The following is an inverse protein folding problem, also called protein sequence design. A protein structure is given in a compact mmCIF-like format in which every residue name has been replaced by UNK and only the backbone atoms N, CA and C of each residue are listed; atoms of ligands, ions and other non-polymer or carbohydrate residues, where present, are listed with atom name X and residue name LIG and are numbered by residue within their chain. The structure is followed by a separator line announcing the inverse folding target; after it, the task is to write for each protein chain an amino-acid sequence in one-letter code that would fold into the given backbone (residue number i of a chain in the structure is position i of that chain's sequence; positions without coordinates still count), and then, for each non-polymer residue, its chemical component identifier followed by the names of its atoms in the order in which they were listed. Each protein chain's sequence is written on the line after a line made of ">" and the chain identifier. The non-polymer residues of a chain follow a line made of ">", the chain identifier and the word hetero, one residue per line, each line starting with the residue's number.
data_IF_646161831150
#
_entry.id   IF_646161831150
#
_cell.length_a   1.000
_cell.length_b   1.000
_cell.length_c   1.000
_cell.angle_alpha   90.00
_cell.angle_beta   90.00
_cell.angle_gamma   90.00
#
_symmetry.space_group_name_H-M   'P 1'
#
loop_
_entity.id
_entity.type
_entity.pdbx_description
1 polymer ?
#
# COMPACT_ATOMS: atom_id res chain seq x y z
N UNK A 1 -18.56 -25.39 -10.87
CA UNK A 1 -17.86 -24.63 -11.95
C UNK A 1 -17.94 -23.01 -11.45
N UNK A 2 -18.99 -22.18 -10.68
CA UNK A 2 -19.01 -21.28 -10.22
C UNK A 2 -17.79 -21.03 -8.87
N UNK A 3 -17.55 -21.79 -8.68
CA UNK A 3 -16.97 -21.64 -6.97
C UNK A 3 -15.27 -21.31 -7.68
N UNK A 4 -15.00 -21.86 -8.82
CA UNK A 4 -13.84 -21.62 -9.50
C UNK A 4 -13.37 -20.20 -9.99
N UNK A 5 -14.62 -19.73 -10.66
CA UNK A 5 -14.47 -18.46 -11.05
C UNK A 5 -14.59 -17.54 -9.98
N UNK A 6 -15.21 -17.80 -9.14
CA UNK A 6 -15.20 -16.73 -8.07
C UNK A 6 -13.89 -16.74 -6.82
N UNK A 7 -13.04 -17.68 -6.61
CA UNK A 7 -12.09 -18.00 -6.43
C UNK A 7 -10.71 -17.24 -7.43
N UNK A 8 -11.25 -17.03 -8.98
CA UNK A 8 -10.11 -16.65 -9.86
C UNK A 8 -10.73 -14.74 -9.44
N UNK A 9 -11.92 -14.60 -9.75
CA UNK A 9 -12.07 -13.26 -9.95
C UNK A 9 -11.53 -12.38 -8.55
N UNK A 10 -11.82 -13.36 -7.29
CA UNK A 10 -11.66 -12.50 -5.57
C UNK A 10 -9.48 -12.31 -5.89
N UNK A 11 -8.76 -13.60 -6.40
CA UNK A 11 -7.70 -13.60 -6.60
C UNK A 11 -7.30 -12.37 -7.66
N UNK A 12 -8.05 -12.29 -9.17
CA UNK A 12 -7.53 -11.16 -9.36
C UNK A 12 -7.40 -9.99 -9.24
N UNK A 13 -8.82 -9.33 -8.42
CA UNK A 13 -9.01 -8.01 -8.00
C UNK A 13 -7.96 -7.94 -6.77
N UNK A 14 -7.80 -8.92 -5.72
CA UNK A 14 -6.56 -8.69 -5.33
C UNK A 14 -5.15 -8.50 -5.80
N UNK A 15 -5.26 -8.82 -6.51
CA UNK A 15 -3.89 -9.57 -7.38
C UNK A 15 -3.79 -7.65 -7.63
N UNK A 16 -4.39 -6.82 -8.07
CA UNK A 16 -4.82 -5.39 -8.62
C UNK A 16 -4.42 -4.61 -7.51
N UNK A 17 -4.42 -5.26 -6.37
CA UNK A 17 -4.51 -4.58 -5.12
C UNK A 17 -2.94 -4.74 -4.61
N UNK A 18 -2.34 -5.84 -4.73
CA UNK A 18 -0.88 -5.98 -4.89
C UNK A 18 -0.06 -5.02 -5.73
N UNK A 19 -0.70 -5.09 -7.07
CA UNK A 19 0.07 -4.35 -8.13
C UNK A 19 0.56 -2.63 -8.01
N UNK A 20 0.01 -2.48 -7.24
CA UNK A 20 0.14 -1.08 -6.09
C UNK A 20 1.75 -1.04 -5.09
N UNK A 21 1.40 -2.42 -4.83
CA UNK A 21 2.40 -2.22 -3.45
C UNK A 21 3.75 -2.50 -4.46
N UNK A 22 3.58 -3.53 -5.79
CA UNK A 22 4.68 -3.72 -6.45
C UNK A 22 5.60 -3.07 -7.42
N UNK A 23 4.53 -1.70 -7.39
CA UNK A 23 4.96 -0.74 -8.07
C UNK A 23 5.77 0.20 -7.23
N UNK A 24 5.33 0.70 -6.10
CA UNK A 24 6.18 1.21 -5.39
C UNK A 24 7.54 0.79 -4.81
N UNK A 25 7.93 -0.59 -4.67
CA UNK A 25 8.81 -1.50 -5.15
C UNK A 25 9.78 -1.13 -6.52
N UNK A 26 9.04 -1.64 -7.18
CA UNK A 26 10.12 -0.64 -8.32
C UNK A 26 10.31 0.55 -8.49
N UNK A 27 9.60 1.44 -8.47
CA UNK A 27 9.69 2.67 -8.33
C UNK A 27 11.01 3.28 -7.02
N UNK A 28 10.78 2.62 -5.87
CA UNK A 28 12.19 2.96 -5.15
C UNK A 28 13.66 2.15 -5.19
N UNK A 29 13.28 0.67 -6.00
CA UNK A 29 14.28 0.35 -6.38
C UNK A 29 15.19 1.11 -8.01
N UNK A 30 14.34 1.67 -8.56
CA UNK A 30 14.87 2.74 -9.93
C UNK A 30 15.24 3.92 -9.17
N UNK A 31 14.87 4.15 -7.97
CA UNK A 31 14.98 5.97 -7.68
C UNK A 31 16.51 5.60 -6.96
N UNK A 32 16.57 4.14 -6.07
CA UNK A 32 17.84 4.73 -5.16
C UNK A 32 18.86 3.52 -5.61
N UNK A 33 18.01 2.30 -6.68
CA UNK A 33 19.36 1.14 -6.97
C UNK A 33 19.40 0.44 -5.83
N UNK A 34 18.17 0.51 -4.72
CA UNK A 34 18.22 -0.67 -3.28
C UNK A 34 16.68 -0.87 -3.76
N UNK A 35 16.88 -2.94 -3.16
CA UNK A 35 15.24 -3.30 -2.87
C UNK A 35 15.10 -2.56 -1.26
N UNK A 36 13.86 -1.91 -0.99
CA UNK A 36 13.74 -1.54 0.12
C UNK A 36 12.39 -2.99 1.03
N UNK A 37 12.97 -3.91 1.17
CA UNK A 37 12.26 -4.51 2.43
C UNK A 37 11.30 -4.01 3.94
N UNK A 38 11.25 -2.95 3.78
CA UNK A 38 10.34 -2.32 4.83
C UNK A 38 9.45 -1.76 4.26
N UNK A 39 9.07 -1.81 2.86
CA UNK A 39 7.99 -1.51 2.24
C UNK A 39 6.56 -2.00 2.54
N UNK A 40 6.57 -3.34 3.19
CA UNK A 40 5.61 -4.10 3.59
C UNK A 40 4.83 -3.64 4.66
N UNK A 41 5.85 -3.02 5.85
CA UNK A 41 5.75 -2.21 6.65
C UNK A 41 5.24 -1.13 6.97
N UNK A 42 6.09 -0.52 5.62
CA UNK A 42 5.85 0.94 5.67
C UNK A 42 4.04 0.91 5.32
N UNK A 43 3.72 0.18 4.33
CA UNK A 43 2.08 -0.11 3.90
C UNK A 43 1.29 -0.23 5.25
N UNK A 44 1.75 -1.28 5.73
CA UNK A 44 0.78 -1.45 7.53
C UNK A 44 0.87 -0.43 8.07
N UNK A 45 1.97 0.56 8.73
CA UNK A 45 2.37 1.71 8.87
C UNK A 45 1.35 2.48 8.08
N UNK A 46 1.05 2.98 7.64
CA UNK A 46 0.16 3.84 6.69
C UNK A 46 -1.36 3.40 7.10
N UNK A 47 -1.59 2.01 6.68
CA UNK A 47 -3.01 2.07 6.75
C UNK A 47 -3.49 1.76 8.65
N UNK A 48 -2.81 1.57 9.41
CA UNK A 48 -2.61 2.09 10.93
C UNK A 48 -3.26 3.23 11.25
N UNK A 49 -2.21 3.95 10.26
CA UNK A 49 -2.48 5.46 10.36
C UNK A 49 -3.63 6.16 10.42
N UNK A 50 -4.22 5.78 9.28
CA UNK A 50 -4.92 5.75 8.63
C UNK A 50 -6.38 6.00 9.74
N UNK A 51 -6.28 4.23 9.43
CA UNK A 51 -7.81 3.70 10.79
C UNK A 51 -7.50 4.44 11.92
N UNK A 52 -6.39 4.35 12.63
CA UNK A 52 -6.51 4.99 14.28
C UNK A 52 -6.87 6.57 14.03
N UNK A 53 -6.21 7.44 13.13
CA UNK A 53 -6.81 8.97 12.88
C UNK A 53 -8.43 9.06 12.48
N UNK A 54 -9.18 7.63 12.13
CA UNK A 54 -10.41 8.13 11.61
C UNK A 54 -11.42 7.34 12.99
N UNK A 55 -10.87 6.47 13.58
CA UNK A 55 -11.57 5.78 14.72
C UNK A 55 -11.42 6.26 16.28
N UNK A 56 -9.90 6.38 16.25
CA UNK A 56 -9.60 6.59 18.11
C UNK A 56 -9.96 8.51 17.81
N UNK A 57 -9.52 9.56 16.33
CA UNK A 57 -9.95 10.41 16.71
C UNK A 57 -11.31 11.45 16.27
N UNK A 58 -11.93 10.26 15.53
CA UNK A 58 -12.79 10.75 14.50
C UNK A 58 -12.70 11.32 13.71
N UNK A 59 -11.69 11.30 13.01
CA UNK A 59 -11.23 12.89 11.87
C UNK A 59 -12.23 12.51 10.56
N UNK A 60 -12.52 13.33 10.15
CA UNK A 60 -13.36 13.08 9.02
C UNK A 60 -12.28 12.57 8.03
N UNK A 61 -12.57 11.90 7.05
CA UNK A 61 -11.92 10.79 5.98
C UNK A 61 -10.71 11.29 5.50
N UNK A 62 -11.35 12.65 4.55
CA UNK A 62 -10.50 13.07 3.43
C UNK A 62 -9.62 14.05 4.48
N UNK A 63 -9.45 14.33 5.51
CA UNK A 63 -8.97 14.55 6.78
C UNK A 63 -7.79 13.46 6.98
N UNK A 64 -8.50 12.46 7.48
CA UNK A 64 -7.19 11.20 8.06
C UNK A 64 -6.09 11.23 6.87
N UNK A 65 -6.75 10.79 5.67
CA UNK A 65 -6.47 10.71 4.19
C UNK A 65 -4.79 11.56 4.28
N UNK A 66 -4.98 12.81 4.30
CA UNK A 66 -4.23 13.94 3.54
C UNK A 66 -3.39 13.80 5.22
N UNK A 67 -3.13 13.71 6.28
CA UNK A 67 -2.81 13.73 7.77
C UNK A 67 -2.10 12.57 7.63
N UNK A 68 -2.38 10.87 7.49
CA UNK A 68 -1.82 9.62 6.97
C UNK A 68 -0.60 10.14 6.38
N UNK A 69 -0.99 10.66 4.62
CA UNK A 69 0.40 11.37 3.54
C UNK A 69 1.48 11.61 4.70
N UNK A 70 0.98 13.06 5.24
CA UNK A 70 1.72 13.80 6.09
C UNK A 70 2.63 12.91 6.51
N UNK A 71 2.38 12.14 7.19
CA UNK A 71 2.89 11.02 8.06
C UNK A 71 3.65 10.04 7.29
N UNK A 72 3.35 9.38 6.34
CA UNK A 72 4.00 8.62 5.62
C UNK A 72 5.23 9.56 4.68
N UNK A 73 5.20 10.50 4.54
CA UNK A 73 5.75 11.36 3.39
C UNK A 73 7.20 11.79 4.53
N UNK A 74 6.83 12.29 6.12
CA UNK A 74 7.80 12.32 7.13
C UNK A 74 8.70 10.75 7.36
N UNK A 75 8.06 9.94 7.25
CA UNK A 75 8.51 8.73 7.78
C UNK A 75 9.37 8.23 6.47
N UNK A 76 9.18 8.54 5.19
CA UNK A 76 9.99 8.53 3.85
C UNK A 76 10.98 9.62 4.05
N UNK A 77 10.66 10.33 4.48
CA UNK A 77 12.33 10.95 4.35
C UNK A 77 13.19 10.77 5.99
N UNK A 78 12.69 10.42 6.96
CA UNK A 78 13.53 10.22 8.06
C UNK A 78 13.76 8.88 7.60
N UNK A 79 13.59 7.22 7.21
CA UNK A 79 13.87 6.65 6.45
C UNK A 79 15.28 7.06 5.21
N UNK A 80 14.43 7.88 4.48
CA UNK A 80 15.89 7.88 3.52
C UNK A 80 16.88 8.95 4.10
N UNK A 81 16.91 9.56 5.12
CA UNK A 81 17.52 10.46 5.93
C UNK A 81 18.87 9.84 6.99
N UNK A 82 18.06 9.03 7.30
CA UNK A 82 18.40 8.25 8.46
C UNK A 82 19.06 6.73 8.47
N UNK A 83 18.95 6.29 7.34
CA UNK A 83 18.69 4.79 7.29
C UNK A 83 19.52 4.83 5.62
N UNK A 84 19.06 4.83 4.96
CA UNK A 84 19.34 5.25 3.55
C UNK A 84 20.44 5.88 3.29
N UNK A 85 20.35 6.92 3.30
CA UNK A 85 21.41 7.38 3.20
C UNK A 85 23.21 7.64 3.46
N UNK A 86 22.88 7.01 4.65
CA UNK A 86 24.16 6.48 5.36
C UNK A 86 24.99 5.56 4.91
N UNK A 87 23.97 4.81 4.01
CA UNK A 87 24.10 3.44 3.73
C UNK A 87 24.77 3.55 2.02
N UNK A 88 24.87 4.77 1.56
CA UNK A 88 25.36 4.86 0.09
C UNK A 88 26.81 4.65 -0.35
N UNK A 89 26.83 3.87 -0.83
CA UNK A 89 28.16 2.97 -1.13
C UNK A 89 28.67 1.61 -0.43
N UNK A 90 27.61 1.16 0.14
CA UNK A 90 27.81 0.27 1.25
C UNK A 90 27.57 -1.18 0.49
N UNK A 91 28.27 -2.11 0.85
CA UNK A 91 27.43 -3.94 -0.34
C UNK A 91 26.06 -3.95 0.12
N UNK A 92 25.57 -4.41 -1.19
CA UNK A 92 24.39 -4.65 -0.97
C UNK A 92 23.62 -5.62 0.08
N UNK A 93 24.21 -6.45 0.54
CA UNK A 93 23.81 -7.10 1.48
C UNK A 93 23.82 -6.11 3.13
N UNK A 94 24.11 -5.07 3.31
CA UNK A 94 24.34 -4.42 4.31
C UNK A 94 23.12 -3.63 4.00
N UNK A 95 22.52 -3.21 3.09
CA UNK A 95 21.37 -2.43 2.68
C UNK A 95 20.26 -3.16 2.54
N UNK A 96 20.13 -4.76 2.12
CA UNK A 96 19.65 -5.18 3.07
C UNK A 96 19.10 -5.53 4.28
N UNK A 97 20.15 -6.25 5.01
CA UNK A 97 19.99 -6.21 6.48
C UNK A 97 19.43 -4.81 6.83
N UNK A 98 19.81 -3.94 6.75
CA UNK A 98 19.38 -2.40 7.07
C UNK A 98 17.58 -2.09 7.10
N UNK A 99 17.29 -2.62 6.00
CA UNK A 99 15.57 -2.50 5.46
C UNK A 99 15.06 -3.59 5.81
N UNK A 100 15.66 -4.54 6.16
CA UNK A 100 14.85 -6.01 7.24
C UNK A 100 14.69 -5.59 8.45
N UNK A 101 16.30 -4.66 9.52
CA UNK A 101 15.84 -4.33 10.60
C UNK A 101 14.68 -3.34 10.56
N UNK A 102 14.93 -2.65 9.58
CA UNK A 102 13.64 -1.28 9.30
C UNK A 102 12.57 -1.43 9.54
N UNK A 103 12.26 -2.44 8.58
CA UNK A 103 10.81 -3.65 8.73
C UNK A 103 10.19 -4.02 9.89
N UNK A 104 11.20 -4.46 10.79
CA UNK A 104 10.91 -4.78 12.37
C UNK A 104 10.76 -3.36 13.27
N UNK A 105 11.77 -2.59 12.99
CA UNK A 105 11.69 -0.93 13.43
C UNK A 105 10.31 -0.87 13.71
N UNK A 106 9.90 -0.24 12.25
CA UNK A 106 8.39 0.09 11.58
C UNK A 106 6.98 -0.87 12.52
N UNK A 107 7.21 -2.46 12.48
CA UNK A 107 6.03 -2.93 12.97
C UNK A 107 6.22 -2.64 14.20
N UNK A 108 6.97 -2.42 14.93
CA UNK A 108 7.51 -2.66 16.45
C UNK A 108 7.21 -1.26 16.72
N UNK A 109 6.87 -0.29 15.77
CA UNK A 109 6.45 1.14 15.85
C UNK A 109 4.79 1.09 16.14
N UNK A 110 4.20 0.53 14.98
CA UNK A 110 3.14 0.20 14.61
C UNK A 110 2.41 0.03 15.81
N UNK A 111 2.77 -1.44 15.76
CA UNK A 111 2.26 -2.19 17.24
C UNK A 111 2.16 -0.99 18.98
N UNK A 112 3.40 -0.69 18.65
CA UNK A 112 3.15 0.74 20.06
C UNK A 112 2.16 1.89 19.99
N UNK A 113 2.34 2.29 18.82
CA UNK A 113 1.22 3.27 18.65
C UNK A 113 -0.21 2.88 18.38
N UNK A 114 -0.79 2.22 17.74
CA UNK A 114 -1.71 1.34 17.09
C UNK A 114 -2.35 0.19 18.04
N UNK A 115 -1.30 -0.73 18.65
CA UNK A 115 -1.96 -1.41 19.74
C UNK A 115 -1.79 -2.64 18.72
N UNK A 116 -1.97 -3.88 19.28
CA UNK A 116 -1.84 -5.25 18.46
C UNK A 116 -3.37 -5.81 18.10
N UNK A 117 -4.60 -4.98 18.68
CA UNK A 117 -5.62 -5.27 17.81
C UNK A 117 -6.19 -5.07 16.74
N UNK A 118 -6.81 -6.46 15.97
CA UNK A 118 -6.58 -6.68 14.17
C UNK A 118 -7.73 -5.12 14.40
N UNK A 119 -7.98 -4.12 13.90
CA UNK A 119 -8.42 -2.70 13.24
C UNK A 119 -9.16 -3.11 11.31
N UNK A 120 -10.68 -3.09 11.97
CA UNK A 120 -11.55 -2.97 10.43
C UNK A 120 -11.68 -1.86 10.02
N UNK A 121 -11.82 -1.68 8.70
CA UNK A 121 -11.75 -0.37 7.69
C UNK A 121 -12.92 -0.16 7.95
N UNK A 122 -14.06 0.47 8.33
CA UNK A 122 -15.44 1.17 8.28
C UNK A 122 -15.25 2.29 7.38
N UNK A 123 -15.48 1.80 6.03
CA UNK A 123 -15.60 3.03 4.98
C UNK A 123 -16.73 3.07 4.81
N UNK A 124 -18.13 2.62 5.47
CA UNK A 124 -19.26 2.91 5.15
C UNK A 124 -19.71 2.17 3.76
N UNK A 125 -19.03 1.49 2.43
CA UNK A 125 -19.42 0.28 1.70
C UNK A 125 -19.40 -1.04 2.55
N UNK A 126 -20.71 -1.63 2.26
CA UNK A 126 -21.11 -2.65 2.93
C UNK A 126 -20.33 -3.90 2.15
N UNK A 127 -19.45 -4.86 2.86
CA UNK A 127 -19.07 -5.51 2.19
C UNK A 127 -20.21 -7.04 2.11
N UNK A 128 -20.72 -6.41 0.99
CA UNK A 128 -21.98 -7.01 0.52
C UNK A 128 -21.82 -7.66 -1.07
N UNK A 129 -22.54 -8.79 -1.22
CA UNK A 129 -22.18 -9.40 -2.49
C UNK A 129 -23.17 -8.40 -3.37
N UNK A 130 -22.61 -8.13 -4.56
CA UNK A 130 -23.76 -7.41 -5.60
C UNK A 130 -24.88 -8.44 -5.88
N UNK A 131 -25.74 -8.17 -5.60
CA UNK A 131 -26.99 -9.14 -5.66
C UNK A 131 -26.92 -9.11 -7.65
N UNK A 132 -26.93 -8.05 -8.57
CA UNK A 132 -26.98 -8.66 -9.81
C UNK A 132 -26.15 -9.45 -10.40
N UNK A 133 -25.00 -9.32 -9.95
CA UNK A 133 -23.97 -10.47 -10.23
C UNK A 133 -24.11 -12.23 -9.71
N UNK A 134 -24.51 -12.13 -8.50
CA UNK A 134 -24.49 -13.15 -8.06
C UNK A 134 -25.96 -13.60 -8.18
N UNK A 135 -26.85 -13.26 -8.56
CA UNK A 135 -28.31 -14.02 -9.26
C UNK A 135 -28.05 -14.09 -10.80
N UNK A 136 -27.37 -13.30 -11.19
CA UNK A 136 -27.04 -14.07 -12.74
C UNK A 136 -25.91 -14.91 -12.91
N UNK A 137 -25.09 -14.88 -12.04
CA UNK A 137 -23.71 -16.11 -12.29
C UNK A 137 -23.63 -16.69 -11.05
N UNK A 138 -24.42 -16.68 -9.95
CA UNK A 138 -24.13 -17.28 -8.66
C UNK A 138 -23.15 -17.30 -8.22
N UNK A 139 -22.15 -16.13 -8.17
CA UNK A 139 -21.01 -15.69 -7.89
C UNK A 139 -20.98 -14.96 -6.52
N UNK A 140 -19.91 -14.98 -5.37
CA UNK A 140 -20.44 -14.14 -4.60
C UNK A 140 -18.86 -13.11 -4.68
N UNK A 141 -19.37 -11.68 -5.45
CA UNK A 141 -18.42 -10.87 -5.86
C UNK A 141 -18.72 -9.44 -5.05
N UNK A 142 -17.92 -9.76 -3.56
CA UNK A 142 -17.64 -7.88 -2.81
C UNK A 142 -17.75 -6.77 -3.29
N UNK A 143 -18.93 -6.09 -3.47
CA UNK A 143 -19.05 -4.85 -3.94
C UNK A 143 -17.74 -3.84 -3.26
N UNK A 144 -17.15 -4.12 -1.58
CA UNK A 144 -15.67 -4.10 -1.49
C UNK A 144 -14.77 -3.60 -2.16
N UNK A 145 -14.45 -5.49 -2.56
CA UNK A 145 -13.45 -5.65 -3.50
C UNK A 145 -12.72 -4.98 -4.53
N UNK A 146 -14.51 -4.87 -5.47
CA UNK A 146 -14.55 -4.36 -6.93
C UNK A 146 -13.92 -3.09 -6.82
N UNK A 147 -14.78 -2.31 -5.96
CA UNK A 147 -14.64 -0.80 -5.61
C UNK A 147 -12.98 -0.87 -5.42
N UNK A 148 -12.48 -1.30 -4.52
CA UNK A 148 -10.96 -1.10 -4.27
C UNK A 148 -9.90 -1.74 -5.13
N UNK A 149 -10.16 -2.63 -5.90
CA UNK A 149 -9.87 -2.61 -7.01
C UNK A 149 -9.61 -1.82 -8.26
N UNK A 150 -10.91 -1.58 -8.58
CA UNK A 150 -10.94 0.07 -9.17
C UNK A 150 -10.12 1.40 -9.15
N UNK A 151 -10.39 1.41 -7.77
CA UNK A 151 -9.23 2.74 -7.42
C UNK A 151 -8.36 2.08 -7.60
N UNK A 152 -7.59 0.91 -6.94
CA UNK A 152 -6.22 0.63 -7.14
C UNK A 152 -5.51 0.75 -8.91
N UNK A 153 -6.45 0.09 -9.85
CA UNK A 153 -6.02 -0.31 -11.51
C UNK A 153 -6.09 1.44 -12.05
N UNK A 154 -6.84 2.45 -11.35
CA UNK A 154 -6.89 3.56 -11.40
C UNK A 154 -5.85 4.55 -11.40
N UNK A 155 -5.24 4.16 -9.77
CA UNK A 155 -4.03 4.64 -9.79
C UNK A 155 -2.61 3.93 -10.28
N UNK A 156 -3.02 2.80 -10.35
CA UNK A 156 -1.88 2.07 -11.20
C UNK A 156 -1.58 2.76 -12.44
N UNK A 157 -2.64 2.72 -12.98
CA UNK A 157 -2.88 3.53 -14.71
C UNK A 157 -2.05 4.82 -14.72
N UNK A 158 -2.70 5.56 -13.89
CA UNK A 158 -2.25 7.12 -13.54
C UNK A 158 -0.72 7.18 -13.19
N UNK A 159 -0.51 6.57 -12.24
CA UNK A 159 1.14 6.48 -12.28
C UNK A 159 1.76 5.99 -13.20
N UNK A 160 1.66 4.94 -13.63
CA UNK A 160 2.33 4.56 -15.15
C UNK A 160 2.10 5.64 -16.39
N UNK A 161 1.08 6.24 -16.17
CA UNK A 161 1.48 7.09 -17.61
C UNK A 161 1.75 8.76 -16.80
N UNK A 162 1.84 9.01 -15.40
CA UNK A 162 2.66 10.09 -14.84
C UNK A 162 4.31 9.57 -15.10
N UNK A 163 4.69 8.64 -15.03
CA UNK A 163 5.79 7.91 -14.83
C UNK A 163 6.16 7.68 -16.47
N UNK A 164 5.61 7.81 -17.58
CA UNK A 164 5.90 7.59 -18.89
C UNK A 164 6.20 8.85 -19.80
N UNK A 165 5.23 10.18 -19.10
CA UNK A 165 5.27 11.28 -19.68
C UNK A 165 5.67 12.27 -19.17
N UNK A 166 6.30 12.36 -17.68
CA UNK A 166 6.98 13.17 -17.02
C UNK A 166 8.21 13.09 -17.34
N UNK A 167 8.93 14.56 -17.02
CA UNK A 167 10.77 14.39 -16.77
C UNK A 167 11.22 13.38 -15.86
N UNK A 168 10.81 13.52 -14.73
CA UNK A 168 10.88 13.03 -13.54
C UNK A 168 10.78 11.22 -14.18
N UNK A 169 10.00 10.69 -14.76
CA UNK A 169 9.81 9.39 -15.27
C UNK A 169 11.02 8.83 -16.23
N UNK A 170 11.36 9.99 -16.92
CA UNK A 170 12.46 9.92 -17.96
C UNK A 170 13.66 9.62 -17.06
N UNK A 171 14.13 10.44 -16.07
CA UNK A 171 15.28 10.30 -15.94
C UNK A 171 15.44 9.32 -14.90
N UNK A 172 14.61 8.73 -14.28
CA UNK A 172 14.34 7.53 -13.67
C UNK A 172 14.75 6.27 -14.74
N UNK A 173 14.67 6.33 -15.68
CA UNK A 173 14.68 5.35 -16.80
C UNK A 173 16.26 5.27 -17.63
N UNK A 174 16.62 6.66 -17.29
CA UNK A 174 18.21 6.33 -17.72
C UNK A 174 19.22 6.01 -16.51
#
# INVERSE_FOLDING_TARGET
>A
MSFFFEVLIGGLLSGVMYSLVALGFVLIYKASGVFNFAQGAMVFFAALTFVGLQQDYNINFWVALLLSLGVMILLGLLTERLVLRPLVNQPQITLFMATIGLAFFIEGLAQLLGGANVRGLELGIQDEPIEAITNATGMNVSRFDLVAAGIAAALVVSLGLFFSRTRIGRALRA
#
